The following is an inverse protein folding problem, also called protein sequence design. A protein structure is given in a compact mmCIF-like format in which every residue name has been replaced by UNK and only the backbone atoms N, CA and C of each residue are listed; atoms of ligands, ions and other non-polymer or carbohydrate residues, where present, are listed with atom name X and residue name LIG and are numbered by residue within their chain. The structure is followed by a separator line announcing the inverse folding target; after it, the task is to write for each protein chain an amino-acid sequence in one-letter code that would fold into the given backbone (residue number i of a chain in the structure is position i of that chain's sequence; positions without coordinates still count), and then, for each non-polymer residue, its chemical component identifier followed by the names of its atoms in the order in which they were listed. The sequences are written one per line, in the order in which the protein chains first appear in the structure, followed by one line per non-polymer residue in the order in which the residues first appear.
data_IF_954589606472
#
_entry.id   IF_954589606472
#
_cell.length_a   1.000
_cell.length_b   1.000
_cell.length_c   1.000
_cell.angle_alpha   90.00
_cell.angle_beta   90.00
_cell.angle_gamma   90.00
#
_symmetry.space_group_name_H-M   'P 1'
#
loop_
_entity.id
_entity.type
_entity.pdbx_description
1 polymer ?
#
# COMPACT_ATOMS: atom_id res chain seq x y z
N UNK A 1 6.52 -13.05 -5.61
CA UNK A 1 6.49 -13.53 -4.09
C UNK A 1 8.36 -13.21 -4.13
N UNK A 2 8.96 -11.82 -3.27
CA UNK A 2 9.93 -11.67 -3.03
C UNK A 2 10.19 -12.05 -1.34
N UNK A 3 11.29 -12.25 -0.93
CA UNK A 3 11.48 -12.13 0.84
C UNK A 3 13.29 -11.52 0.67
N UNK A 4 13.00 -10.93 1.78
CA UNK A 4 13.95 -10.07 2.46
C UNK A 4 14.53 -10.31 3.77
N UNK A 5 15.39 -10.45 4.12
CA UNK A 5 16.09 -10.42 5.56
C UNK A 5 16.62 -9.92 5.59
N UNK A 6 16.72 -8.77 6.79
CA UNK A 6 17.66 -8.07 7.67
C UNK A 6 17.48 -7.88 8.79
N UNK A 7 18.18 -7.23 9.81
CA UNK A 7 18.39 -6.50 11.38
C UNK A 7 17.86 -5.20 11.04
N UNK A 8 16.77 -4.92 12.04
CA UNK A 8 16.01 -3.48 11.96
C UNK A 8 16.92 -2.84 13.21
N UNK A 9 17.46 -1.18 12.98
CA UNK A 9 17.88 -1.02 14.42
C UNK A 9 17.33 -1.20 15.46
N UNK A 10 15.64 -0.69 16.08
CA UNK A 10 15.42 -1.10 17.18
C UNK A 10 14.21 -2.49 16.74
N UNK A 11 14.57 -2.94 16.42
CA UNK A 11 13.71 -4.60 16.10
C UNK A 11 14.38 -5.60 16.27
N UNK A 12 15.61 -5.91 15.82
CA UNK A 12 16.32 -6.75 15.80
C UNK A 12 16.25 -7.28 14.58
N UNK A 13 16.44 -8.80 14.39
CA UNK A 13 16.36 -9.38 13.01
C UNK A 13 14.73 -9.45 12.56
N UNK A 14 14.19 -9.39 11.04
CA UNK A 14 12.99 -9.08 10.50
C UNK A 14 13.68 -10.09 9.42
N UNK A 15 12.02 -10.35 9.11
CA UNK A 15 11.90 -11.16 7.95
C UNK A 15 10.85 -10.70 6.88
N UNK A 16 11.19 -10.19 6.22
CA UNK A 16 10.16 -9.46 5.10
C UNK A 16 9.63 -10.39 3.86
N UNK A 17 8.63 -10.27 3.94
CA UNK A 17 7.80 -11.03 2.68
C UNK A 17 7.11 -9.76 1.47
N UNK A 18 7.23 -9.40 0.57
CA UNK A 18 6.28 -8.36 -0.70
C UNK A 18 5.83 -9.56 -1.62
N UNK A 19 4.84 -9.63 -1.74
CA UNK A 19 3.48 -9.93 -2.59
C UNK A 19 2.99 -8.92 -3.89
N UNK A 20 2.51 -9.73 -4.68
CA UNK A 20 1.62 -8.71 -5.84
C UNK A 20 0.24 -8.17 -4.90
N UNK A 21 -0.48 -7.23 -4.88
CA UNK A 21 -1.56 -6.93 -4.45
C UNK A 21 -2.79 -6.40 -5.42
N UNK A 22 -3.41 -7.45 -5.88
CA UNK A 22 -4.40 -7.24 -7.11
C UNK A 22 -5.39 -5.89 -6.40
N UNK A 23 -5.04 -5.07 -7.87
CA UNK A 23 -5.85 -3.98 -7.78
C UNK A 23 -7.39 -3.67 -9.03
N UNK A 24 -8.36 -2.92 -8.35
CA UNK A 24 -9.29 -2.99 -9.27
C UNK A 24 -8.83 -1.86 -10.71
N UNK A 25 -9.50 -1.85 -11.35
CA UNK A 25 -9.29 -1.01 -13.01
C UNK A 25 -9.34 0.45 -12.40
N UNK A 26 -9.05 1.33 -11.55
CA UNK A 26 -8.55 2.16 -11.10
C UNK A 26 -7.33 2.79 -11.52
N UNK A 27 -7.29 3.63 -12.00
CA UNK A 27 -6.60 4.83 -12.82
C UNK A 27 -6.06 4.44 -14.36
N UNK A 28 -5.22 4.80 -14.77
CA UNK A 28 -5.24 4.37 -16.39
C UNK A 28 -3.40 3.50 -16.05
N UNK A 29 -2.68 3.30 -14.36
CA UNK A 29 -1.72 2.26 -14.70
C UNK A 29 -2.37 2.27 -12.90
N UNK A 30 -1.42 1.13 -12.20
CA UNK A 30 -1.58 0.94 -11.33
C UNK A 30 -0.94 -0.19 -10.70
N UNK A 31 -0.48 -0.34 -9.48
CA UNK A 31 0.83 -1.11 -8.78
C UNK A 31 0.51 -1.33 -7.41
N UNK A 32 -0.03 -2.89 -7.41
CA UNK A 32 0.05 -2.98 -5.50
C UNK A 32 0.61 -3.78 -5.19
N UNK A 33 0.99 -3.82 -4.17
CA UNK A 33 2.07 -4.84 -3.11
C UNK A 33 1.56 -4.61 -1.40
N UNK A 34 1.69 -5.77 -1.17
CA UNK A 34 1.32 -6.80 0.31
C UNK A 34 2.61 -6.82 0.67
N UNK A 35 3.42 -5.87 1.72
CA UNK A 35 4.53 -6.07 2.55
C UNK A 35 3.98 -7.13 3.93
N UNK A 36 4.51 -7.97 4.42
CA UNK A 36 4.71 -8.42 5.76
C UNK A 36 5.61 -8.24 6.52
N UNK A 37 5.90 -7.99 7.05
CA UNK A 37 7.17 -8.11 8.46
C UNK A 37 7.16 -8.99 9.80
N UNK A 38 7.79 -9.90 9.68
CA UNK A 38 8.03 -10.76 11.40
C UNK A 38 9.23 -10.87 11.83
N UNK A 39 9.24 -10.51 12.73
CA UNK A 39 10.10 -10.34 14.07
C UNK A 39 9.72 -10.71 15.38
N UNK A 40 10.57 -10.10 16.36
CA UNK A 40 10.27 -9.81 17.88
C UNK A 40 10.67 -8.65 18.13
N UNK A 41 9.20 -8.22 18.71
CA UNK A 41 9.31 -6.83 19.65
C UNK A 41 10.71 -6.82 20.78
N UNK A 42 11.30 -5.78 20.87
CA UNK A 42 11.81 -5.58 22.32
C UNK A 42 11.70 -5.90 23.29
N UNK A 43 10.47 -6.78 23.82
CA UNK A 43 10.00 -7.34 25.03
C UNK A 43 10.15 -8.95 24.85
N UNK A 44 10.58 -9.80 23.23
CA UNK A 44 10.70 -10.47 23.03
C UNK A 44 9.14 -11.37 22.07
N UNK A 45 8.36 -10.75 22.33
CA UNK A 45 7.06 -10.77 21.97
C UNK A 45 7.05 -10.90 20.43
N UNK A 46 6.39 -11.82 19.66
CA UNK A 46 6.59 -12.19 18.10
C UNK A 46 5.72 -10.85 17.53
N UNK A 47 6.14 -10.08 16.98
CA UNK A 47 5.10 -9.26 16.26
C UNK A 47 5.22 -9.19 14.80
N UNK A 48 3.93 -9.05 14.15
CA UNK A 48 3.93 -9.18 12.19
C UNK A 48 3.51 -7.56 11.98
N UNK A 49 4.01 -6.83 10.79
CA UNK A 49 3.09 -5.87 10.77
C UNK A 49 2.70 -6.25 9.23
N UNK A 50 1.20 -5.81 8.66
CA UNK A 50 0.88 -6.34 7.28
C UNK A 50 1.04 -4.24 7.03
N UNK A 51 1.38 -4.29 5.64
CA UNK A 51 1.51 -2.79 5.26
C UNK A 51 0.98 -3.20 3.80
N UNK A 52 -0.06 -3.03 3.32
CA UNK A 52 -0.56 -3.02 1.57
C UNK A 52 -0.49 -1.35 1.06
N UNK A 53 0.30 -1.28 -0.20
CA UNK A 53 1.08 -0.10 -0.49
C UNK A 53 -0.32 -0.11 -2.17
N UNK A 54 -0.76 0.63 -2.10
CA UNK A 54 -1.57 1.12 -3.86
C UNK A 54 -0.50 2.11 -4.42
N UNK A 55 0.04 2.29 -5.85
CA UNK A 55 0.26 3.53 -6.64
C UNK A 55 -0.72 3.68 -8.13
N UNK A 56 -1.05 4.22 -8.09
CA UNK A 56 -1.80 4.77 -9.28
C UNK A 56 -2.22 5.98 -10.08
N UNK A 57 -1.46 5.74 -11.08
CA UNK A 57 -1.72 7.22 -12.47
C UNK A 57 -3.24 7.36 -12.58
N UNK A 58 -3.16 8.86 -12.68
CA UNK A 58 -4.77 9.15 -13.68
C UNK A 58 -4.39 10.54 -14.19
N UNK A 59 -4.12 10.35 -15.39
CA UNK A 59 -3.70 11.50 -16.72
C UNK A 59 -2.01 11.96 -16.16
N UNK A 60 -1.94 13.26 -15.69
CA UNK A 60 -0.91 13.47 -15.14
C UNK A 60 -0.28 13.11 -13.69
N UNK A 61 -1.38 13.65 -13.22
CA UNK A 61 -1.92 13.05 -11.48
C UNK A 61 -1.55 11.11 -11.10
N UNK A 62 -0.62 11.20 -9.83
CA UNK A 62 -0.74 10.00 -9.03
C UNK A 62 -1.14 10.14 -7.41
N UNK A 63 -1.47 9.09 -7.23
CA UNK A 63 -1.76 8.93 -5.70
C UNK A 63 -0.51 7.63 -5.22
N UNK A 64 -0.53 7.54 -4.09
CA UNK A 64 -0.12 6.41 -3.27
C UNK A 64 -1.15 6.28 -2.09
N UNK A 65 -1.41 5.35 -1.49
CA UNK A 65 -2.03 4.78 -0.31
C UNK A 65 -1.64 3.84 0.48
N UNK A 66 -1.12 4.02 1.07
CA UNK A 66 -0.54 2.89 2.47
C UNK A 66 -2.20 2.64 3.15
N UNK A 67 -1.83 1.22 3.94
CA UNK A 67 -2.99 1.02 4.58
C UNK A 67 -2.15 -0.02 5.46
N UNK A 68 -1.97 0.25 6.62
CA UNK A 68 -1.17 -0.95 8.03
C UNK A 68 -1.46 -1.18 8.97
N UNK A 69 -0.77 -2.02 9.83
CA UNK A 69 -1.45 -2.34 11.28
C UNK A 69 -0.64 -3.20 11.71
N UNK A 70 -0.40 -3.75 12.87
CA UNK A 70 -0.03 -5.17 13.92
C UNK A 70 -1.16 -6.05 13.64
N UNK A 71 -0.71 -7.32 12.83
CA UNK A 71 -1.69 -8.34 12.46
C UNK A 71 -1.97 -8.70 11.19
N UNK A 72 -3.07 -8.90 11.11
CA UNK A 72 -3.95 -8.94 9.70
C UNK A 72 -4.16 -7.66 9.27
N UNK A 73 -4.42 -6.84 7.83
CA UNK A 73 -4.80 -6.05 7.03
C UNK A 73 -5.82 -6.39 6.18
N UNK A 74 -6.66 -6.20 5.78
CA UNK A 74 -7.72 -6.41 4.84
C UNK A 74 -7.40 -5.94 3.79
N UNK A 75 -6.77 -6.33 2.59
CA UNK A 75 -6.74 -5.80 1.41
C UNK A 75 -7.57 -4.79 0.88
N UNK A 76 -9.34 -5.38 0.44
CA UNK A 76 -10.63 -4.59 -0.12
C UNK A 76 -10.61 -3.86 0.78
N UNK A 77 -10.28 -2.99 2.07
CA UNK A 77 -10.01 -1.37 1.88
C UNK A 77 -9.07 -0.30 1.11
N UNK A 78 -7.56 -1.30 0.70
CA UNK A 78 -6.74 -0.70 0.16
C UNK A 78 -7.54 -0.48 -1.23
N UNK A 79 -7.76 -1.35 -1.92
CA UNK A 79 -8.63 -1.87 -3.17
C UNK A 79 -10.09 -0.93 -3.32
N UNK A 80 -10.74 -0.55 -2.57
CA UNK A 80 -12.11 0.41 -2.44
C UNK A 80 -11.63 1.63 -2.80
N UNK A 81 -10.52 2.24 -1.80
CA UNK A 81 -9.81 3.42 -2.00
C UNK A 81 -8.92 3.39 -2.76
N UNK A 82 -8.09 2.31 -3.53
CA UNK A 82 -7.83 2.85 -4.71
C UNK A 82 -9.14 3.24 -5.50
N UNK A 83 -10.05 2.72 -5.94
CA UNK A 83 -10.99 3.04 -6.60
C UNK A 83 -11.67 4.85 -6.36
N UNK A 84 -11.65 4.72 -5.29
CA UNK A 84 -12.26 6.19 -4.55
C UNK A 84 -10.88 7.46 -5.23
N UNK A 85 -10.01 6.66 -4.35
CA UNK A 85 -8.91 7.93 -4.59
C UNK A 85 -8.94 8.35 -6.21
N UNK A 86 -8.61 7.29 -7.36
CA UNK A 86 -8.29 7.75 -8.62
C UNK A 86 -9.82 8.69 -9.99
N UNK A 87 -11.22 8.05 -8.73
CA UNK A 87 -12.24 8.39 -8.94
C UNK A 87 -12.27 10.25 -8.61
N UNK A 88 -11.63 10.78 -7.40
CA UNK A 88 -11.53 11.63 -6.56
C UNK A 88 -10.50 12.39 -7.64
N UNK A 89 -9.12 11.90 -7.77
CA UNK A 89 -8.18 12.91 -9.29
C UNK A 89 -8.63 12.71 -10.32
N UNK A 90 -9.80 12.17 -10.98
CA UNK A 90 -10.21 12.27 -12.15
C UNK A 90 -11.60 13.82 -12.27
N UNK A 91 -11.74 13.68 -10.57
CA UNK A 91 -12.97 14.67 -10.78
C UNK A 91 -11.96 16.47 -10.68
N UNK A 92 -11.27 16.32 -9.86
CA UNK A 92 -10.49 17.38 -9.42
C UNK A 92 -9.57 17.84 -11.01
N UNK A 93 -9.32 16.60 -11.77
CA UNK A 93 -8.17 16.92 -13.50
C UNK A 93 -9.80 17.70 -13.85
N UNK A 94 -11.07 17.14 -14.14
CA UNK A 94 -12.38 17.89 -15.27
C UNK A 94 -12.19 19.50 -14.40
N UNK A 95 -12.44 19.69 -13.39
CA UNK A 95 -12.59 21.24 -12.56
C UNK A 95 -11.55 21.46 -12.76
N UNK A 96 -10.25 21.12 -12.55
CA UNK A 96 -8.98 21.91 -13.56
C UNK A 96 -9.12 22.80 -14.56
N UNK A 97 -9.98 21.54 -15.55
CA UNK A 97 -9.88 21.92 -16.87
C UNK A 97 -11.37 23.29 -17.35
N UNK A 98 -11.78 22.80 -16.61
CA UNK A 98 -13.20 23.96 -16.99
C UNK A 98 -12.66 25.77 -15.98
N UNK A 99 -11.55 25.87 -15.21
CA UNK A 99 -11.57 26.85 -14.54
C UNK A 99 -10.14 27.74 -15.28
N UNK A 100 -9.67 27.34 -16.42
CA UNK A 100 -8.53 27.99 -17.37
C UNK A 100 -9.39 28.07 -18.72
#
# INVERSE_FOLDING_TARGET
MRTVRGDALRGGAQVVEVTELPLPEAGDARAGLRLTMTGKASDGVPTRLTVNLAAIRVGEETITLTNGGLGAVLPEVTQAMSQLGADRLREIGRQGRVRV
#
